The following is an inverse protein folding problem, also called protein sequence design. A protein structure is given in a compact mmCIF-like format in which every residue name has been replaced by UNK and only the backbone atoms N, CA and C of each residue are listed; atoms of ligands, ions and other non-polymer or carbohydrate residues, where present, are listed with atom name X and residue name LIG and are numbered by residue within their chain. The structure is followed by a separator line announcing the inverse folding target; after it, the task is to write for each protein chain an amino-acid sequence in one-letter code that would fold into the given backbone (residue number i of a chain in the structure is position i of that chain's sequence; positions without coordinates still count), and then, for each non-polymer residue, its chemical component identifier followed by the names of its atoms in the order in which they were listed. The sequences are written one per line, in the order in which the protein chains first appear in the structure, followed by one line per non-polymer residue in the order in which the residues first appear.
data_IF_243626170893
#
_entry.id   IF_243626170893
#
_cell.length_a   1.000
_cell.length_b   1.000
_cell.length_c   1.000
_cell.angle_alpha   90.00
_cell.angle_beta   90.00
_cell.angle_gamma   90.00
#
_symmetry.space_group_name_H-M   'P 1'
#
loop_
_entity.id
_entity.type
_entity.pdbx_description
1 polymer ?
#
# COMPACT_ATOMS: atom_id res chain seq x y z
N UNK A 1 -26.16 -22.02 13.10
CA UNK A 1 -27.35 -21.15 12.99
C UNK A 1 -27.66 -19.97 12.47
N UNK A 2 -28.04 -19.78 11.05
CA UNK A 2 -27.89 -18.44 9.91
C UNK A 2 -29.16 -17.53 10.68
N UNK A 3 -29.25 -17.03 11.71
CA UNK A 3 -30.26 -15.66 12.14
C UNK A 3 -30.09 -14.76 13.63
N UNK A 4 -29.06 -13.75 12.66
CA UNK A 4 -29.54 -12.55 12.79
C UNK A 4 -29.23 -11.85 11.62
N UNK A 5 -30.35 -10.91 11.27
CA UNK A 5 -30.25 -10.15 10.00
C UNK A 5 -29.93 -8.60 9.90
N UNK A 6 -29.12 -7.90 11.41
CA UNK A 6 -29.06 -6.77 11.80
C UNK A 6 -27.46 -6.68 10.94
N UNK A 7 -26.97 -6.34 9.67
CA UNK A 7 -26.01 -5.65 10.12
C UNK A 7 -25.17 -5.03 11.01
N UNK A 8 -24.15 -5.32 11.61
CA UNK A 8 -23.38 -4.75 12.75
C UNK A 8 -22.86 -3.99 12.04
N UNK A 9 -23.36 -2.51 11.89
CA UNK A 9 -22.26 -1.41 11.40
C UNK A 9 -21.54 -1.10 13.03
N UNK A 10 -20.23 -1.20 12.19
CA UNK A 10 -19.10 -0.72 12.68
C UNK A 10 -18.90 0.91 12.64
N UNK A 11 -19.87 1.39 13.71
CA UNK A 11 -19.70 2.73 13.21
C UNK A 11 -18.53 3.41 14.54
N UNK A 12 -17.83 4.38 13.83
CA UNK A 12 -17.39 5.02 15.19
C UNK A 12 -18.08 4.98 16.55
N UNK A 13 -17.60 5.09 18.04
CA UNK A 13 -18.70 5.37 18.76
C UNK A 13 -18.37 6.96 18.70
N UNK A 14 -18.99 7.65 18.06
CA UNK A 14 -19.61 9.00 17.70
C UNK A 14 -20.36 9.24 18.78
N UNK A 15 -20.24 10.12 19.74
CA UNK A 15 -21.38 10.68 21.00
C UNK A 15 -21.62 12.04 20.34
N UNK A 16 -23.30 12.22 20.90
CA UNK A 16 -23.57 13.41 20.33
C UNK A 16 -22.62 14.85 20.83
N UNK A 17 -21.70 14.61 21.51
CA UNK A 17 -20.98 15.46 21.77
C UNK A 17 -19.18 15.42 21.03
N UNK A 18 -19.17 14.93 20.25
CA UNK A 18 -18.28 14.51 19.48
C UNK A 18 -18.12 15.76 18.56
N UNK A 19 -17.06 16.60 18.87
CA UNK A 19 -16.55 18.01 17.46
C UNK A 19 -16.53 17.44 16.76
N UNK A 20 -16.17 16.63 16.36
CA UNK A 20 -16.13 15.75 14.85
C UNK A 20 -17.18 15.65 13.88
N UNK A 21 -18.31 15.84 15.07
CA UNK A 21 -19.59 15.26 14.71
C UNK A 21 -20.96 16.24 14.85
N UNK A 22 -20.21 17.26 15.54
CA UNK A 22 -20.74 18.58 15.61
C UNK A 22 -21.09 18.95 14.10
N UNK A 23 -22.39 19.89 13.88
CA UNK A 23 -23.23 20.27 12.20
C UNK A 23 -22.10 21.18 12.01
N UNK A 24 -21.70 21.15 10.63
CA UNK A 24 -20.90 22.10 9.96
C UNK A 24 -21.08 23.80 10.75
N UNK A 25 -22.44 23.75 10.73
CA UNK A 25 -22.72 25.22 11.36
C UNK A 25 -22.58 25.79 12.67
N UNK A 26 -22.13 24.80 13.81
CA UNK A 26 -21.85 24.69 15.52
C UNK A 26 -20.63 24.24 15.68
N UNK A 27 -19.44 24.54 14.46
CA UNK A 27 -18.50 24.35 14.97
C UNK A 27 -18.05 25.83 14.67
N UNK A 28 -16.79 26.36 15.90
CA UNK A 28 -16.34 27.57 15.80
C UNK A 28 -15.28 28.13 14.73
N UNK A 29 -15.41 29.29 14.48
CA UNK A 29 -14.22 29.09 13.30
C UNK A 29 -12.22 28.61 13.89
N UNK A 30 -11.93 27.81 13.64
CA UNK A 30 -10.53 27.40 13.72
C UNK A 30 -9.63 28.31 12.68
N UNK A 31 -8.50 28.69 14.03
CA UNK A 31 -7.26 29.30 12.94
C UNK A 31 -6.44 28.48 12.97
N UNK A 32 -5.87 27.99 12.01
CA UNK A 32 -4.60 27.18 11.60
C UNK A 32 -3.27 27.79 12.49
N UNK A 33 -2.65 27.22 13.25
CA UNK A 33 -1.31 27.91 13.43
C UNK A 33 -0.02 27.23 12.98
N UNK A 34 -0.80 26.38 11.91
CA UNK A 34 0.34 25.61 11.60
C UNK A 34 1.26 27.08 10.63
N UNK A 35 2.84 26.68 10.55
CA UNK A 35 3.52 27.08 10.16
C UNK A 35 4.60 26.51 9.00
N UNK A 36 4.44 26.17 7.68
CA UNK A 36 5.69 25.28 7.01
C UNK A 36 6.81 25.72 7.85
N UNK A 37 7.87 24.87 7.77
CA UNK A 37 8.84 24.92 7.93
C UNK A 37 9.64 25.57 6.79
N UNK A 38 10.72 26.83 7.01
CA UNK A 38 11.31 27.41 5.74
C UNK A 38 13.38 27.41 5.93
N UNK A 39 13.49 27.03 5.13
CA UNK A 39 12.88 26.35 4.08
C UNK A 39 12.45 24.71 4.25
N UNK A 40 11.96 23.99 3.74
CA UNK A 40 10.65 22.91 4.11
C UNK A 40 11.89 21.91 3.76
N UNK A 41 12.38 20.89 4.95
CA UNK A 41 13.25 20.18 4.68
C UNK A 41 12.71 19.11 4.01
N UNK A 42 11.82 18.71 3.56
CA UNK A 42 11.14 17.75 2.88
C UNK A 42 11.31 18.14 1.55
N UNK A 43 12.17 17.61 0.57
CA UNK A 43 11.97 17.91 -0.76
C UNK A 43 10.95 16.49 -1.75
N UNK A 44 10.84 15.34 -1.39
CA UNK A 44 10.47 14.70 -1.79
C UNK A 44 10.07 13.53 -0.88
N UNK A 45 8.48 12.80 -1.62
CA UNK A 45 7.66 12.02 -0.81
C UNK A 45 8.06 10.85 -1.36
N UNK A 46 7.80 9.71 -0.95
CA UNK A 46 7.35 8.09 -0.96
C UNK A 46 6.37 7.28 -0.27
N UNK A 47 5.14 7.16 -0.96
CA UNK A 47 4.70 6.52 -0.21
C UNK A 47 4.80 4.67 -0.57
N UNK A 48 5.02 3.90 0.44
CA UNK A 48 5.50 2.59 0.06
C UNK A 48 4.00 1.69 0.15
N UNK A 49 3.07 1.60 -0.29
CA UNK A 49 1.81 1.11 -0.13
C UNK A 49 1.99 -0.63 -0.15
N UNK A 50 1.35 -1.33 0.85
CA UNK A 50 1.25 -2.44 1.19
C UNK A 50 -0.22 -2.93 1.17
N UNK A 51 0.21 -4.12 -0.28
CA UNK A 51 -1.07 -4.59 -0.43
C UNK A 51 -1.96 -6.08 0.29
N UNK A 52 -3.11 -6.07 1.18
CA UNK A 52 -3.36 -6.90 2.07
C UNK A 52 -2.76 -7.00 3.33
N UNK A 53 -2.27 -6.02 3.74
CA UNK A 53 -1.39 -6.14 5.16
C UNK A 53 -1.84 -5.28 6.31
N UNK A 54 -2.32 -6.34 7.41
CA UNK A 54 -3.40 -5.58 8.33
C UNK A 54 -1.82 -5.49 9.55
N UNK A 55 -2.07 -4.24 10.84
CA UNK A 55 -1.46 -4.13 11.51
C UNK A 55 -0.47 -5.10 12.35
N UNK A 56 -1.55 -6.17 12.67
CA UNK A 56 -1.43 -7.04 13.26
C UNK A 56 -0.01 -7.99 13.20
N UNK A 57 0.44 -8.06 11.91
CA UNK A 57 1.36 -8.65 11.38
C UNK A 57 3.11 -7.86 11.45
N UNK A 58 2.72 -6.37 11.95
CA UNK A 58 4.13 -5.56 12.11
C UNK A 58 4.63 -5.45 13.43
N UNK A 59 5.81 -6.13 13.38
CA UNK A 59 5.87 -6.19 14.80
C UNK A 59 6.19 -4.45 15.45
N UNK A 60 6.22 -3.71 15.14
CA UNK A 60 5.96 -2.17 15.82
C UNK A 60 4.77 -1.86 16.62
N UNK A 61 4.02 -2.73 15.72
CA UNK A 61 2.35 -2.40 16.23
C UNK A 61 1.96 -4.15 17.26
N UNK A 62 2.97 -5.03 17.53
CA UNK A 62 2.89 -6.00 18.51
C UNK A 62 2.97 -7.69 17.69
N UNK A 63 3.40 -7.19 15.89
CA UNK A 63 3.24 -8.72 15.87
C UNK A 63 4.21 -9.74 15.73
N UNK A 64 3.66 -10.84 16.32
CA UNK A 64 4.45 -11.76 16.91
C UNK A 64 5.53 -12.69 15.88
N UNK A 65 5.61 -11.86 14.47
CA UNK A 65 6.44 -12.67 13.51
C UNK A 65 7.31 -11.75 13.00
N UNK A 66 8.81 -11.77 13.49
CA UNK A 66 9.94 -11.15 12.68
C UNK A 66 9.99 -11.18 11.10
N UNK A 67 8.94 -10.82 10.81
CA UNK A 67 8.94 -10.75 9.44
C UNK A 67 8.96 -9.40 8.51
N UNK A 68 9.03 -8.37 9.39
CA UNK A 68 8.82 -6.75 9.01
C UNK A 68 10.34 -5.91 10.12
N UNK A 69 11.64 -6.64 9.59
CA UNK A 69 12.39 -6.10 10.25
C UNK A 69 13.63 -4.30 9.85
N UNK A 70 12.53 -4.21 8.56
CA UNK A 70 12.73 -3.21 7.62
C UNK A 70 12.06 -1.70 8.51
N UNK A 71 10.96 -1.91 8.50
CA UNK A 71 10.04 -0.92 8.93
C UNK A 71 10.18 -1.08 10.51
N UNK A 72 10.85 -2.13 11.39
CA UNK A 72 10.96 -2.09 12.71
C UNK A 72 12.12 -1.25 13.25
N UNK A 73 13.29 -1.29 12.32
CA UNK A 73 14.77 -0.31 12.29
C UNK A 73 14.47 1.00 12.16
N UNK A 74 13.79 1.78 11.54
CA UNK A 74 13.46 2.88 11.73
C UNK A 74 11.84 3.43 12.85
N UNK A 75 11.52 2.58 13.25
CA UNK A 75 10.59 3.37 14.45
C UNK A 75 10.64 4.10 15.21
N UNK A 76 11.86 3.87 15.81
CA UNK A 76 12.79 5.44 16.64
C UNK A 76 12.92 6.63 15.74
N UNK A 77 12.61 6.81 14.27
CA UNK A 77 13.10 8.02 13.62
C UNK A 77 11.65 8.15 12.70
N UNK A 78 10.24 7.50 13.44
CA UNK A 78 9.21 7.61 12.82
C UNK A 78 7.97 8.14 13.52
N UNK A 79 6.84 8.17 12.95
CA UNK A 79 5.85 8.85 13.46
C UNK A 79 4.77 7.67 13.19
N UNK A 80 4.48 7.01 14.58
CA UNK A 80 3.39 6.04 14.40
C UNK A 80 2.22 6.15 14.46
N UNK A 81 1.07 6.18 13.55
CA UNK A 81 -0.32 6.06 14.00
C UNK A 81 -1.02 4.98 14.28
N UNK A 82 -1.61 4.35 15.36
CA UNK A 82 -2.22 3.47 16.00
C UNK A 82 -3.65 3.53 15.75
N UNK A 83 -4.60 3.77 14.92
CA UNK A 83 -5.87 4.15 14.95
C UNK A 83 -5.64 4.54 13.62
N UNK A 84 -5.76 4.34 12.40
CA UNK A 84 -5.82 4.12 10.73
C UNK A 84 -6.63 3.51 10.25
N UNK A 85 -7.34 3.49 9.22
CA UNK A 85 -8.10 2.64 8.81
C UNK A 85 -8.49 2.59 7.19
N UNK A 86 -8.09 1.50 6.43
CA UNK A 86 -8.94 1.26 5.29
C UNK A 86 -10.11 1.56 5.15
N UNK A 87 -10.85 2.30 3.91
CA UNK A 87 -11.86 2.52 3.77
C UNK A 87 -13.26 1.52 3.33
N UNK A 88 -12.20 0.96 2.66
CA UNK A 88 -13.02 -0.34 2.36
C UNK A 88 -12.19 -1.24 2.26
N UNK A 89 -12.27 -2.89 3.04
CA UNK A 89 -10.72 -3.82 3.07
C UNK A 89 -11.09 -4.84 1.17
N UNK A 90 -10.62 -3.55 0.22
CA UNK A 90 -9.84 -3.97 -0.85
C UNK A 90 -9.55 -2.86 -1.64
N UNK A 91 -8.67 -3.07 -2.52
CA UNK A 91 -7.61 -2.37 -3.29
C UNK A 91 -7.66 -1.13 -4.04
N UNK A 92 -8.89 -1.48 -4.71
CA UNK A 92 -9.47 -0.32 -5.25
C UNK A 92 -10.39 0.89 -4.72
N UNK A 93 -10.55 0.27 -3.44
CA UNK A 93 -11.69 1.63 -2.62
C UNK A 93 -10.28 2.50 -2.34
N UNK A 94 -9.33 1.49 -1.55
CA UNK A 94 -8.29 2.58 -1.07
C UNK A 94 -7.57 2.89 -2.00
N UNK A 95 -7.12 2.41 -2.93
CA UNK A 95 -6.39 3.59 -4.48
C UNK A 95 -7.37 4.54 -4.56
N UNK A 96 -8.51 4.45 -4.82
CA UNK A 96 -9.25 5.66 -5.04
C UNK A 96 -9.56 6.96 -3.93
N UNK A 97 -9.44 6.19 -2.97
CA UNK A 97 -9.75 7.16 -1.71
C UNK A 97 -8.16 7.97 -1.05
N UNK A 98 -7.19 7.00 -1.42
CA UNK A 98 -5.74 7.37 -1.40
C UNK A 98 -5.07 8.45 -2.48
N UNK A 99 -5.77 8.37 -3.41
CA UNK A 99 -5.49 9.52 -4.65
C UNK A 99 -6.28 10.71 -4.15
N UNK A 100 -7.72 10.77 -4.32
CA UNK A 100 -9.03 11.63 -4.12
C UNK A 100 -8.85 12.42 -2.80
N UNK A 101 -8.74 12.01 -1.86
CA UNK A 101 -9.17 11.89 -0.36
C UNK A 101 -10.38 12.15 -0.02
N UNK A 102 -11.01 11.02 -1.11
CA UNK A 102 -12.78 10.94 -1.01
C UNK A 102 -13.12 9.50 -0.71
N UNK A 103 -14.26 9.12 0.10
CA UNK A 103 -15.44 8.20 0.36
C UNK A 103 -15.55 7.44 -1.12
N UNK A 104 -15.90 6.95 -1.19
CA UNK A 104 -15.91 5.63 -2.28
C UNK A 104 -17.65 5.54 -2.07
N UNK A 105 -18.14 5.30 -3.09
CA UNK A 105 -19.55 4.69 -3.58
C UNK A 105 -19.78 3.30 -2.71
N UNK A 106 -20.97 3.44 -2.07
CA UNK A 106 -21.67 2.02 -1.73
C UNK A 106 -21.69 1.02 -2.84
N UNK A 107 -20.50 0.36 -3.29
CA UNK A 107 -20.49 -0.25 -4.92
C UNK A 107 -20.35 -1.63 -4.38
N UNK A 108 -20.43 -2.64 -5.11
CA UNK A 108 -19.38 -4.13 -5.72
C UNK A 108 -18.38 -4.02 -6.49
N UNK A 109 -18.26 -2.53 -7.07
CA UNK A 109 -17.47 -2.79 -8.30
C UNK A 109 -16.14 -1.39 -7.86
N UNK A 110 -17.11 -0.77 -6.97
CA UNK A 110 -16.00 0.41 -6.99
C UNK A 110 -16.09 1.25 -7.80
N UNK A 111 -15.29 3.17 -7.53
CA UNK A 111 -14.95 3.87 -8.51
C UNK A 111 -14.32 3.65 -9.38
N UNK A 112 -13.46 3.00 -9.29
CA UNK A 112 -12.11 2.95 -10.37
C UNK A 112 -12.77 2.15 -11.52
N UNK A 113 -13.63 0.70 -11.04
CA UNK A 113 -14.06 0.12 -12.07
C UNK A 113 -15.29 0.36 -12.78
N UNK A 114 -16.25 1.39 -12.12
CA UNK A 114 -17.55 1.88 -12.61
C UNK A 114 -17.45 3.41 -13.38
N UNK A 115 -16.35 3.95 -13.00
CA UNK A 115 -16.12 5.65 -13.26
C UNK A 115 -14.76 6.17 -12.92
N UNK A 116 -13.94 5.35 -13.99
CA UNK A 116 -12.27 5.46 -14.01
C UNK A 116 -12.03 7.01 -14.25
N UNK A 117 -12.62 7.74 -14.99
CA UNK A 117 -12.45 8.86 -16.12
C UNK A 117 -12.77 10.13 -15.19
N UNK A 118 -13.63 9.81 -13.87
CA UNK A 118 -14.22 11.00 -13.25
C UNK A 118 -12.84 11.99 -12.98
N UNK A 119 -13.39 13.13 -13.35
CA UNK A 119 -12.58 14.10 -13.55
C UNK A 119 -12.43 14.90 -12.13
N UNK A 120 -11.92 14.33 -11.04
CA UNK A 120 -11.60 14.34 -9.56
C UNK A 120 -10.16 14.64 -9.67
N UNK A 121 -9.94 15.80 -9.16
CA UNK A 121 -8.33 16.72 -9.31
C UNK A 121 -7.98 14.82 -7.40
N UNK A 122 -6.49 14.71 -8.03
CA UNK A 122 -5.87 13.92 -6.54
C UNK A 122 -4.61 14.83 -6.34
N UNK A 123 -3.90 13.94 -5.26
CA UNK A 123 -2.79 14.34 -4.67
C UNK A 123 -1.34 14.65 -5.54
N UNK A 124 -1.35 13.53 -6.64
CA UNK A 124 -0.79 13.61 -7.46
C UNK A 124 -0.88 14.64 -8.66
N UNK A 125 -2.08 15.38 -9.06
CA UNK A 125 -2.22 16.47 -9.78
C UNK A 125 -1.67 17.56 -9.29
N UNK A 126 -2.07 17.69 -7.85
CA UNK A 126 -1.80 19.16 -7.15
C UNK A 126 0.14 19.20 -6.75
N UNK A 127 0.61 17.85 -7.02
CA UNK A 127 1.98 17.73 -6.53
C UNK A 127 2.63 18.11 -8.33
N UNK A 128 2.41 17.45 -9.25
CA UNK A 128 2.81 17.54 -10.62
C UNK A 128 2.67 19.61 -10.87
N UNK A 129 1.12 20.07 -10.18
CA UNK A 129 1.11 21.57 -10.77
C UNK A 129 2.25 21.88 -9.90
N UNK A 130 3.05 21.70 -8.88
CA UNK A 130 4.24 22.09 -8.05
C UNK A 130 5.47 21.48 -8.40
N UNK A 131 5.97 21.02 -9.46
CA UNK A 131 6.96 20.60 -10.57
C UNK A 131 7.45 19.46 -9.57
N UNK A 132 6.91 18.50 -8.58
CA UNK A 132 7.28 17.23 -8.70
C UNK A 132 6.91 16.14 -9.73
N UNK A 133 8.08 15.01 -9.82
CA UNK A 133 7.58 14.07 -11.03
C UNK A 133 7.10 13.25 -10.39
N UNK A 134 5.71 12.36 -10.43
CA UNK A 134 5.14 11.46 -10.08
C UNK A 134 5.16 10.47 -10.26
N UNK A 135 5.28 9.25 -9.94
CA UNK A 135 5.32 8.04 -10.19
C UNK A 135 4.73 6.99 -9.27
N UNK A 136 4.03 6.17 -10.52
CA UNK A 136 3.23 4.75 -9.54
C UNK A 136 3.64 3.63 -10.33
N UNK A 137 3.95 2.81 -9.00
CA UNK A 137 4.81 1.17 -9.57
C UNK A 137 4.16 0.55 -8.57
N UNK A 138 3.62 -1.08 -9.60
CA UNK A 138 2.88 -1.78 -9.18
C UNK A 138 3.45 -2.97 -9.21
N UNK A 139 3.65 -3.81 -8.30
CA UNK A 139 3.83 -5.23 -8.33
C UNK A 139 2.59 -6.00 -9.16
N UNK A 140 1.28 -5.96 -9.06
CA UNK A 140 0.39 -6.43 -10.01
C UNK A 140 0.24 -5.97 -11.67
N UNK A 141 -0.85 -6.05 -11.99
CA UNK A 141 -1.74 -5.64 -12.91
C UNK A 141 -2.57 -4.83 -13.00
N UNK A 142 -2.58 -3.68 -13.17
CA UNK A 142 -3.10 -2.10 -12.80
C UNK A 142 -4.37 -2.18 -13.76
N UNK A 143 -4.20 -3.33 -14.64
CA UNK A 143 -6.35 -3.38 -15.42
C UNK A 143 -7.07 -4.43 -14.72
N UNK A 144 -6.53 -4.71 -13.82
CA UNK A 144 -7.43 -5.37 -13.21
C UNK A 144 -8.67 -4.59 -12.18
N UNK A 145 -9.30 -4.04 -12.43
CA UNK A 145 -10.70 -3.56 -12.10
C UNK A 145 -10.39 -1.73 -12.21
N UNK A 146 -9.81 -2.01 -13.67
CA UNK A 146 -9.79 -0.63 -14.57
C UNK A 146 -8.98 -0.07 -13.59
N UNK A 147 -7.63 -0.11 -12.75
CA UNK A 147 -6.99 0.63 -12.23
C UNK A 147 -6.02 1.83 -13.02
N UNK A 148 -5.46 1.18 -14.61
CA UNK A 148 -5.22 1.99 -14.92
C UNK A 148 -5.85 3.24 -15.73
N UNK A 149 -6.63 2.73 -15.97
CA UNK A 149 -7.65 3.69 -16.71
C UNK A 149 -8.05 4.57 -15.36
N UNK A 150 -8.04 5.00 -14.03
CA UNK A 150 -8.28 5.33 -13.42
C UNK A 150 -6.91 6.26 -13.19
N UNK A 151 -5.83 5.70 -13.24
CA UNK A 151 -4.85 6.49 -12.85
C UNK A 151 -4.29 7.38 -14.42
N UNK A 152 -4.74 7.50 -15.44
CA UNK A 152 -4.53 8.07 -16.63
C UNK A 152 -4.75 10.13 -16.61
N UNK A 153 -5.10 9.78 -15.52
CA UNK A 153 -6.11 10.95 -15.23
C UNK A 153 -5.79 11.55 -13.65
N UNK A 154 -4.69 11.24 -13.38
CA UNK A 154 -4.00 11.50 -12.17
C UNK A 154 -3.02 12.50 -12.10
N UNK A 155 -2.31 13.33 -12.42
CA UNK A 155 -1.19 13.59 -12.18
C UNK A 155 0.08 12.69 -12.49
N UNK A 156 0.00 11.35 -13.41
CA UNK A 156 1.31 10.90 -12.66
C UNK A 156 2.04 10.95 -13.99
N UNK A 157 3.55 11.33 -14.12
CA UNK A 157 4.04 10.96 -15.28
C UNK A 157 4.45 9.93 -15.70
N UNK A 158 4.82 8.58 -15.04
CA UNK A 158 4.76 7.46 -14.94
C UNK A 158 4.07 6.53 -14.47
N UNK A 159 3.16 5.61 -15.63
CA UNK A 159 2.84 5.05 -14.32
C UNK A 159 3.34 3.14 -15.00
N UNK A 160 3.68 2.16 -13.72
CA UNK A 160 4.57 1.01 -14.17
C UNK A 160 3.96 -0.04 -13.28
N UNK A 161 3.47 -0.46 -14.30
CA UNK A 161 3.05 -2.22 -13.42
C UNK A 161 4.05 -3.56 -14.17
N UNK A 162 3.53 -4.59 -13.67
CA UNK A 162 4.22 -5.55 -13.69
C UNK A 162 5.02 -5.95 -14.98
N UNK A 163 3.43 -5.30 -16.23
CA UNK A 163 4.01 -5.50 -17.08
C UNK A 163 5.10 -4.28 -18.17
N UNK A 164 5.42 -3.60 -17.27
CA UNK A 164 6.70 -2.70 -17.55
C UNK A 164 7.97 -2.93 -16.74
N UNK A 165 8.05 -3.97 -15.90
CA UNK A 165 9.09 -4.02 -15.03
C UNK A 165 10.14 -5.05 -15.43
N UNK A 166 11.49 -4.65 -15.64
CA UNK A 166 12.42 -5.36 -15.54
C UNK A 166 12.43 -6.71 -14.27
N UNK A 167 12.46 -7.69 -14.53
CA UNK A 167 12.61 -9.36 -13.32
C UNK A 167 13.50 -10.07 -13.80
N UNK A 168 14.18 -10.14 -12.97
CA UNK A 168 15.12 -11.41 -13.34
C UNK A 168 14.70 -13.04 -12.76
N UNK A 169 13.67 -12.66 -11.81
CA UNK A 169 12.71 -13.68 -11.75
C UNK A 169 11.30 -13.65 -12.37
N UNK A 170 11.61 -14.88 -12.84
CA UNK A 170 9.63 -15.15 -13.46
C UNK A 170 8.50 -14.46 -12.86
N UNK A 171 7.79 -14.10 -13.61
CA UNK A 171 6.55 -13.36 -14.00
C UNK A 171 5.82 -14.75 -12.85
N UNK A 172 4.68 -14.62 -12.13
CA UNK A 172 3.60 -14.98 -11.48
C UNK A 172 2.25 -14.89 -12.24
N UNK A 173 2.36 -16.10 -12.86
CA UNK A 173 1.33 -16.30 -13.65
C UNK A 173 -0.05 -17.07 -13.33
N UNK A 174 -1.03 -15.92 -12.90
CA UNK A 174 -2.12 -16.35 -12.28
C UNK A 174 -3.33 -16.22 -12.85
N UNK A 175 -3.06 -15.30 -14.28
CA UNK A 175 -4.00 -14.97 -14.93
C UNK A 175 -4.97 -16.14 -16.06
N UNK A 176 -6.27 -16.46 -15.99
CA UNK A 176 -7.21 -17.86 -16.48
C UNK A 176 -7.62 -17.10 -17.45
N UNK A 177 -8.47 -17.64 -18.16
CA UNK A 177 -10.18 -17.37 -18.76
C UNK A 177 -10.53 -16.73 -18.04
N UNK A 178 -11.27 -17.57 -17.33
CA UNK A 178 -12.03 -17.03 -16.12
C UNK A 178 -11.59 -15.32 -15.48
N UNK A 179 -10.68 -15.32 -15.16
CA UNK A 179 -9.96 -14.72 -13.87
C UNK A 179 -8.31 -14.08 -14.88
N UNK A 180 -8.52 -12.43 -15.90
CA UNK A 180 -7.77 -12.10 -16.42
C UNK A 180 -6.93 -10.88 -15.43
N UNK A 181 -6.36 -10.44 -15.76
CA UNK A 181 -5.24 -9.52 -15.33
C UNK A 181 -5.02 -9.55 -13.46
N UNK A 182 -4.55 -10.88 -13.53
CA UNK A 182 -4.46 -11.46 -11.76
C UNK A 182 -2.88 -12.14 -11.92
N UNK A 183 -1.49 -11.42 -12.81
CA UNK A 183 -0.31 -11.98 -12.98
C UNK A 183 0.50 -10.51 -12.46
N UNK A 184 1.43 -11.05 -11.61
CA UNK A 184 2.18 -10.01 -10.89
C UNK A 184 3.57 -10.58 -11.21
N UNK A 185 4.76 -9.74 -10.18
CA UNK A 185 6.44 -9.48 -10.46
C UNK A 185 6.38 -9.40 -8.94
N UNK A 186 7.42 -10.18 -8.69
CA UNK A 186 8.04 -9.83 -7.06
C UNK A 186 8.33 -8.73 -6.93
N UNK A 187 7.82 -8.41 -5.68
CA UNK A 187 7.93 -6.71 -5.12
C UNK A 187 9.27 -6.32 -5.20
N UNK A 188 10.57 -6.91 -5.29
CA UNK A 188 11.87 -6.97 -5.40
C UNK A 188 12.02 -6.18 -6.49
N UNK A 189 11.65 -6.63 -7.60
CA UNK A 189 11.58 -5.75 -8.86
C UNK A 189 10.98 -4.76 -9.39
N UNK A 190 9.78 -4.50 -8.79
CA UNK A 190 9.33 -3.31 -8.32
C UNK A 190 9.90 -2.06 -7.66
N UNK A 191 10.55 -3.06 -6.65
CA UNK A 191 11.44 -1.77 -6.12
C UNK A 191 12.30 -1.07 -6.53
N UNK A 192 13.08 -2.53 -7.28
CA UNK A 192 14.57 -1.80 -8.49
C UNK A 192 14.08 -0.88 -9.45
N UNK A 193 12.42 -1.25 -10.36
CA UNK A 193 12.43 -0.54 -11.01
C UNK A 193 11.71 1.40 -10.23
N UNK A 194 11.19 1.45 -9.37
CA UNK A 194 10.93 2.55 -8.33
C UNK A 194 12.51 3.28 -8.28
N UNK A 195 13.58 2.63 -7.52
CA UNK A 195 14.60 3.27 -7.24
C UNK A 195 15.47 3.41 -8.41
N UNK A 196 15.51 2.86 -9.60
CA UNK A 196 15.83 3.76 -11.29
C UNK A 196 15.41 4.63 -11.84
N UNK A 197 14.23 4.75 -11.15
CA UNK A 197 13.38 5.95 -11.48
C UNK A 197 13.45 7.16 -10.97
N UNK A 198 13.79 7.11 -9.68
CA UNK A 198 13.78 7.76 -8.06
C UNK A 198 15.34 8.64 -8.13
N UNK A 199 15.97 7.71 -9.33
CA UNK A 199 17.93 8.29 -9.05
C UNK A 199 18.09 8.60 -10.53
N UNK A 200 17.29 8.72 -11.37
CA UNK A 200 17.26 8.97 -12.81
C UNK A 200 17.33 10.66 -12.63
N UNK A 201 16.50 11.23 -12.14
CA UNK A 201 16.55 12.98 -12.29
C UNK A 201 16.86 13.62 -10.47
N UNK A 202 17.96 13.47 -10.35
CA UNK A 202 18.38 14.47 -9.01
C UNK A 202 17.97 15.43 -8.90
N UNK A 203 17.67 16.29 -9.92
CA UNK A 203 17.18 17.68 -9.76
C UNK A 203 16.24 18.25 -9.62
N UNK A 204 14.93 17.59 -9.66
CA UNK A 204 13.88 17.84 -9.10
C UNK A 204 13.12 16.70 -8.36
N UNK A 205 12.02 17.56 -6.94
CA UNK A 205 11.58 16.58 -6.06
C UNK A 205 10.69 15.77 -7.05
N UNK A 206 10.67 14.20 -6.17
CA UNK A 206 9.59 13.79 -6.51
C UNK A 206 8.31 13.29 -5.77
N UNK A 207 7.41 12.46 -6.38
CA UNK A 207 6.24 11.92 -5.33
C UNK A 207 6.62 10.66 -6.11
N UNK A 208 6.38 9.50 -5.33
CA UNK A 208 6.73 8.18 -5.87
C UNK A 208 5.30 7.36 -5.36
N UNK A 209 4.54 6.11 -5.40
CA UNK A 209 4.26 5.47 -4.78
C UNK A 209 4.45 4.36 -5.71
N UNK A 210 4.87 3.14 -4.67
CA UNK A 210 5.38 1.67 -4.87
C UNK A 210 4.33 0.95 -3.86
N UNK A 211 3.55 -0.08 -4.42
CA UNK A 211 2.52 -0.79 -4.17
C UNK A 211 3.23 -1.91 -4.61
N UNK A 212 3.31 -3.19 -3.36
CA UNK A 212 2.99 -4.31 -4.06
C UNK A 212 2.29 -5.10 -3.96
N UNK A 213 2.29 -6.77 -4.04
CA UNK A 213 1.26 -7.36 -4.64
C UNK A 213 1.44 -9.14 -4.33
N UNK A 214 2.68 -8.98 -3.54
CA UNK A 214 2.58 -10.55 -3.11
C UNK A 214 2.19 -11.53 -1.72
N UNK A 215 1.73 -10.36 -0.94
CA UNK A 215 0.80 -10.62 -0.06
C UNK A 215 -0.91 -10.53 -0.34
N UNK A 216 -1.20 -10.37 -1.81
CA UNK A 216 -2.21 -10.82 -2.10
C UNK A 216 -2.41 -12.44 -2.32
N UNK A 217 -4.06 -13.07 -1.90
CA UNK A 217 -3.73 -14.19 -2.37
C UNK A 217 -4.06 -14.82 -3.69
N UNK A 218 -3.62 -15.61 -4.14
CA UNK A 218 -3.06 -17.25 -3.50
C UNK A 218 -1.59 -16.72 -3.17
N UNK A 219 -0.75 -16.58 -2.15
CA UNK A 219 0.31 -16.26 -1.91
C UNK A 219 1.65 -16.93 -2.61
N UNK A 220 2.19 -17.02 -3.42
CA UNK A 220 2.95 -17.78 -4.36
C UNK A 220 4.37 -17.98 -3.81
N UNK A 221 5.10 -19.05 -3.19
CA UNK A 221 6.28 -19.20 -2.59
C UNK A 221 7.14 -19.87 -3.43
N UNK A 222 6.71 -20.33 -4.61
CA UNK A 222 7.44 -21.28 -5.83
C UNK A 222 8.38 -20.60 -6.54
N UNK A 223 8.67 -19.46 -6.46
CA UNK A 223 9.42 -18.87 -7.12
C UNK A 223 11.05 -19.11 -6.95
N UNK A 224 11.68 -19.10 -8.04
CA UNK A 224 13.17 -19.21 -8.30
C UNK A 224 13.97 -18.63 -7.18
N UNK A 225 13.42 -17.36 -6.73
CA UNK A 225 14.00 -16.23 -5.98
C UNK A 225 13.90 -16.64 -4.52
N UNK A 226 13.04 -17.72 -3.71
CA UNK A 226 12.52 -18.61 -2.70
C UNK A 226 13.81 -19.03 -2.28
N UNK A 227 14.18 -20.14 -3.76
CA UNK A 227 15.11 -21.00 -3.72
C UNK A 227 16.74 -20.19 -3.77
N UNK A 228 16.96 -19.39 -4.03
CA UNK A 228 18.05 -18.47 -4.91
C UNK A 228 18.29 -17.17 -3.60
N UNK A 229 17.58 -16.84 -2.47
CA UNK A 229 18.43 -16.73 -1.67
C UNK A 229 19.26 -17.34 -0.83
N UNK A 230 20.68 -17.47 -1.09
CA UNK A 230 21.37 -17.97 -0.77
C UNK A 230 21.57 -18.11 1.10
N UNK A 231 22.14 -19.10 1.55
CA UNK A 231 22.30 -18.69 3.01
C UNK A 231 23.31 -17.97 3.56
N UNK A 232 23.24 -16.61 3.15
CA UNK A 232 23.36 -15.54 4.29
C UNK A 232 22.03 -15.71 5.28
N UNK A 233 22.70 -16.37 6.61
CA UNK A 233 22.19 -16.34 7.35
C UNK A 233 20.88 -15.33 7.24
N UNK A 234 19.34 -15.93 7.55
CA UNK A 234 18.05 -15.02 7.77
C UNK A 234 17.31 -15.51 6.56
N UNK A 235 17.29 -15.66 5.19
CA UNK A 235 15.94 -15.83 4.17
C UNK A 235 16.23 -17.33 3.47
N UNK A 236 15.59 -18.43 3.77
CA UNK A 236 15.01 -19.23 2.88
C UNK A 236 13.92 -19.12 3.36
N UNK A 237 13.01 -19.48 3.14
CA UNK A 237 11.40 -19.99 2.97
C UNK A 237 11.66 -20.76 4.99
N UNK A 238 11.11 -19.18 5.77
CA UNK A 238 11.05 -19.43 6.93
C UNK A 238 9.72 -19.87 7.18
N UNK A 239 9.81 -21.14 8.34
CA UNK A 239 8.19 -22.24 8.85
C UNK A 239 8.30 -21.49 9.90
N UNK A 240 7.30 -19.97 9.91
CA UNK A 240 6.69 -19.17 10.87
C UNK A 240 5.20 -20.29 11.33
N UNK A 241 4.35 -21.10 10.63
CA UNK A 241 3.20 -21.79 10.79
C UNK A 241 3.30 -22.75 10.50
N UNK A 242 2.46 -23.73 11.11
CA UNK A 242 1.84 -24.75 10.56
C UNK A 242 0.76 -24.59 9.29
N UNK A 243 0.61 -23.75 9.12
CA UNK A 243 -0.75 -23.55 8.08
C UNK A 243 0.31 -22.85 6.67
N UNK A 244 -0.15 -23.41 6.00
CA UNK A 244 0.75 -23.77 4.93
C UNK A 244 0.53 -22.04 4.18
N UNK A 245 -0.57 -21.49 4.40
CA UNK A 245 -0.83 -20.37 3.53
C UNK A 245 -1.11 -19.26 4.24
N UNK A 246 -1.02 -18.98 5.40
CA UNK A 246 -0.11 -18.09 6.42
C UNK A 246 1.34 -18.31 6.23
N UNK A 247 1.68 -19.62 6.58
CA UNK A 247 3.15 -19.30 6.63
C UNK A 247 3.54 -18.64 5.28
N UNK A 248 3.34 -18.86 4.03
CA UNK A 248 3.59 -18.48 2.60
C UNK A 248 3.41 -16.94 2.57
N UNK A 249 2.13 -16.19 3.49
CA UNK A 249 1.58 -14.84 3.54
C UNK A 249 2.98 -14.16 4.49
N UNK A 250 3.07 -14.66 4.85
CA UNK A 250 4.42 -14.13 5.96
C UNK A 250 5.98 -14.16 5.39
N UNK A 251 5.97 -15.11 4.42
CA UNK A 251 7.21 -15.26 3.64
C UNK A 251 7.34 -13.94 2.76
N UNK A 252 5.72 -13.86 2.02
CA UNK A 252 5.14 -13.07 0.94
C UNK A 252 5.92 -11.29 1.97
N UNK A 253 5.01 -11.25 3.33
CA UNK A 253 5.20 -9.94 3.37
C UNK A 253 6.29 -9.67 3.92
N UNK A 254 7.51 -10.61 4.46
CA UNK A 254 9.15 -10.81 4.68
C UNK A 254 9.85 -10.20 3.25
N UNK A 255 9.34 -10.42 2.51
CA UNK A 255 9.59 -10.00 0.42
C UNK A 255 9.44 -8.51 0.67
N UNK A 256 8.37 -8.26 0.63
CA UNK A 256 7.70 -6.93 0.43
C UNK A 256 8.39 -5.76 1.96
N UNK A 257 8.84 -6.58 3.21
CA UNK A 257 9.79 -5.23 3.82
C UNK A 257 11.14 -5.68 3.41
N UNK A 258 12.25 -6.58 2.70
CA UNK A 258 12.77 -6.42 2.17
C UNK A 258 13.09 -5.31 0.80
N UNK A 259 11.79 -5.38 0.24
CA UNK A 259 11.91 -4.37 -1.25
C UNK A 259 11.98 -2.42 -0.71
N UNK A 260 11.43 -2.59 0.56
CA UNK A 260 11.40 -1.48 1.48
C UNK A 260 12.57 -1.27 1.49
N UNK A 261 13.09 -2.11 2.23
CA UNK A 261 15.15 -2.13 2.74
C UNK A 261 15.65 -1.01 1.71
N UNK A 262 15.70 -1.95 0.59
CA UNK A 262 16.34 -1.95 -0.81
C UNK A 262 16.05 -0.39 -1.55
N UNK A 263 14.62 -0.07 -1.40
CA UNK A 263 14.39 1.62 -1.17
C UNK A 263 15.07 2.68 -0.07
N UNK A 264 15.06 2.53 1.02
CA UNK A 264 15.78 3.18 1.88
C UNK A 264 16.97 3.35 1.94
N UNK A 265 17.76 1.76 1.53
CA UNK A 265 19.17 2.09 1.45
C UNK A 265 19.23 3.16 0.35
N UNK A 266 18.66 2.91 -0.37
CA UNK A 266 19.16 3.22 -2.04
C UNK A 266 19.04 4.87 -2.03
N UNK A 267 17.93 5.34 -1.46
CA UNK A 267 17.62 6.79 -0.58
C UNK A 267 18.85 7.00 0.32
N UNK A 268 19.15 5.91 1.03
CA UNK A 268 20.44 7.06 2.15
C UNK A 268 21.99 6.85 1.10
N UNK A 269 22.14 5.59 0.50
CA UNK A 269 23.03 5.95 -0.41
C UNK A 269 23.15 7.18 -1.64
N UNK A 270 22.13 7.72 -1.94
CA UNK A 270 22.11 8.87 -3.13
C UNK A 270 22.05 10.17 -1.56
N UNK A 271 21.91 10.60 -0.46
CA UNK A 271 22.29 11.28 0.38
C UNK A 271 20.58 11.87 0.47
N UNK A 272 19.29 11.36 -0.10
CA UNK A 272 18.17 11.61 0.06
C UNK A 272 17.18 11.27 0.96
N UNK A 273 17.74 10.39 1.84
CA UNK A 273 16.43 10.42 2.85
C UNK A 273 16.22 11.20 4.02
N UNK A 274 17.31 11.87 4.28
CA UNK A 274 16.92 13.00 4.95
C UNK A 274 15.68 14.04 4.80
N UNK A 275 15.76 14.20 3.20
CA UNK A 275 15.02 15.06 2.55
C UNK A 275 13.55 14.50 1.82
N UNK A 276 13.37 13.00 2.39
CA UNK A 276 12.44 12.59 1.43
C UNK A 276 11.52 12.07 2.96
N UNK A 277 10.03 12.13 2.56
CA UNK A 277 8.73 11.67 3.80
C UNK A 277 8.33 10.58 2.79
N UNK A 278 8.69 10.01 3.76
CA UNK A 278 8.41 8.17 3.60
C UNK A 278 7.59 7.58 4.53
N UNK A 279 6.11 7.22 3.53
CA UNK A 279 5.10 6.92 4.46
C UNK A 279 4.93 5.59 3.77
N UNK A 280 4.14 4.50 4.95
CA UNK A 280 4.36 3.36 4.92
C UNK A 280 2.53 3.15 5.18
N UNK A 281 2.36 1.64 4.49
CA UNK A 281 0.61 2.03 4.80
C UNK A 281 0.16 0.68 4.12
N UNK A 282 -1.13 0.22 4.57
CA UNK A 282 -1.09 -1.11 3.84
C UNK A 282 -2.34 -0.54 3.46
N UNK A 283 -2.94 -1.17 2.36
CA UNK A 283 -4.39 -1.05 1.30
C UNK A 283 -5.34 -1.61 2.43
N UNK A 284 -5.77 -2.20 2.74
CA UNK A 284 -6.33 -2.86 3.97
C UNK A 284 -5.90 -4.28 4.42
N UNK A 285 -6.42 -5.11 5.19
CA UNK A 285 -6.27 -6.47 5.83
C UNK A 285 -6.64 -7.52 5.15
N UNK A 286 -5.84 -8.73 5.57
CA UNK A 286 -6.27 -10.27 5.07
C UNK A 286 -7.02 -10.95 6.67
N UNK A 287 -7.32 -11.62 6.62
CA UNK A 287 -7.90 -12.73 7.63
C UNK A 287 -7.24 -14.22 6.90
N UNK A 288 -6.67 -14.59 8.38
CA UNK A 288 -6.25 -16.34 8.41
C UNK A 288 -7.32 -16.94 9.29
N UNK A 289 -8.44 -16.84 9.17
CA UNK A 289 -9.30 -17.53 9.91
C UNK A 289 -9.95 -16.87 11.07
N UNK A 290 -9.78 -15.76 11.11
CA UNK A 290 -10.28 -15.10 12.00
C UNK A 290 -11.81 -14.41 12.08
N UNK A 291 -12.73 -14.17 12.75
CA UNK A 291 -13.94 -14.48 12.50
C UNK A 291 -14.67 -15.13 11.43
N UNK A 292 -14.17 -16.48 11.50
CA UNK A 292 -14.47 -17.28 10.59
C UNK A 292 -14.80 -17.05 8.66
N UNK A 293 -13.50 -15.62 8.55
CA UNK A 293 -13.41 -15.45 7.63
C UNK A 293 -12.15 -15.93 6.99
N UNK A 294 -11.78 -15.98 5.61
CA UNK A 294 -10.35 -16.21 5.17
C UNK A 294 -10.13 -15.57 4.25
N UNK A 295 -9.44 -14.91 3.93
CA UNK A 295 -8.92 -13.53 2.93
C UNK A 295 -9.63 -12.43 2.89
N UNK A 296 -9.66 -11.01 2.09
CA UNK A 296 -10.49 -10.14 2.26
C UNK A 296 -11.40 -10.14 1.54
N UNK A 297 -11.74 -8.44 1.19
CA UNK A 297 -12.73 -7.76 0.41
C UNK A 297 -14.22 -8.34 1.16
N UNK A 298 -14.52 -9.39 2.09
CA UNK A 298 -15.66 -10.39 2.18
C UNK A 298 -16.00 -9.36 3.95
N UNK A 299 -15.15 -8.99 4.83
CA UNK A 299 -16.16 -8.58 6.09
C UNK A 299 -15.08 -7.52 6.54
N UNK A 300 -15.40 -6.58 7.25
CA UNK A 300 -14.97 -4.99 7.84
C UNK A 300 -14.39 -5.27 9.16
N UNK A 301 -13.86 -6.26 9.71
CA UNK A 301 -13.21 -6.62 11.06
C UNK A 301 -11.78 -5.68 11.16
N UNK A 302 -11.08 -5.67 12.29
CA UNK A 302 -9.89 -5.32 12.54
C UNK A 302 -9.22 -5.80 11.51
#
# INVERSE_FOLDING_TARGET
ALLSPTPVVLTMSANDKDPDVASVGERPPETSSFKAPTPNPIKNVLIFMMESVPSKYIETFGGKYPVTPNIKSYAADSIRFDNIYAHAPSTHYSLFSLFTSMYNDISYYGMTMQHPYLPLDSISNTLSAHSFRTGFFWSADSRFQRVDEFLLNKGLDTIQDYRGQKCATPTFKLSSEQWKNMDYNSDLCTAQSTIDWMNKDEGNPFFAIMFTAMTHYPYITDSPMFSKMAPSSHTGLVHYSDDEKFNAYLNALKVGDTALGEILESLKQSGKLDSTLVVILGDHGEAFGEHDDYVHASAIYE
#
